data_IF_651277883283
#
_entry.id   IF_651277883283
#
_cell.length_a   1.000
_cell.length_b   1.000
_cell.length_c   1.000
_cell.angle_alpha   90.00
_cell.angle_beta   90.00
_cell.angle_gamma   90.00
#
_symmetry.space_group_name_H-M   'P 1'
#
loop_
_entity.id
_entity.type
_entity.pdbx_description
1 polymer ?
#
# COMPACT_ATOMS: atom_id res chain seq x y z
N UNK A 1 21.92 16.63 18.28
CA UNK A 1 21.77 17.39 19.47
C UNK A 1 23.37 17.74 19.83
N UNK A 2 23.28 19.18 20.62
CA UNK A 2 24.37 19.40 21.19
C UNK A 2 24.41 19.08 22.62
N UNK A 3 25.98 18.89 23.45
CA UNK A 3 25.70 18.23 24.62
C UNK A 3 24.82 19.22 25.77
N UNK A 4 24.50 20.44 25.54
CA UNK A 4 23.18 21.39 26.57
C UNK A 4 21.98 20.42 26.43
N UNK A 5 21.72 20.00 25.38
CA UNK A 5 20.99 19.58 25.35
C UNK A 5 20.37 17.79 25.58
N UNK A 6 21.53 17.46 24.96
CA UNK A 6 21.75 16.07 26.24
C UNK A 6 21.84 16.23 27.12
N UNK A 7 22.29 17.29 28.45
CA UNK A 7 22.31 17.13 30.05
C UNK A 7 20.57 17.72 30.24
N UNK A 8 20.07 18.12 29.45
CA UNK A 8 18.61 18.64 29.41
C UNK A 8 17.61 17.51 29.28
N UNK A 9 18.15 16.36 28.40
CA UNK A 9 17.24 14.73 28.36
C UNK A 9 17.71 14.16 29.49
N UNK A 10 19.33 14.12 29.35
CA UNK A 10 19.45 13.06 30.49
C UNK A 10 18.75 13.73 31.89
N UNK A 11 18.56 14.59 31.61
CA UNK A 11 18.02 15.31 33.54
C UNK A 11 16.67 15.32 33.52
N UNK A 12 16.10 15.26 32.96
CA UNK A 12 14.97 14.92 32.22
C UNK A 12 14.23 13.36 32.46
N UNK A 13 14.85 12.80 31.59
CA UNK A 13 15.05 10.79 31.90
C UNK A 13 15.14 10.59 33.15
N UNK A 14 16.10 11.38 33.94
CA UNK A 14 16.88 10.48 35.49
C UNK A 14 15.30 11.36 36.60
N UNK A 15 14.62 12.21 36.36
CA UNK A 15 13.12 12.28 36.88
C UNK A 15 12.35 10.92 36.77
N UNK A 16 12.09 9.89 35.93
CA UNK A 16 11.55 8.86 35.66
C UNK A 16 12.42 7.78 35.85
N UNK A 17 13.77 7.35 35.56
CA UNK A 17 14.40 6.69 35.83
C UNK A 17 15.73 6.68 36.25
N UNK A 18 15.83 6.55 37.69
CA UNK A 18 17.44 7.23 38.43
C UNK A 18 18.21 6.34 38.45
N UNK A 19 18.38 5.64 37.29
CA UNK A 19 19.31 4.41 36.56
C UNK A 19 20.08 5.20 35.38
N UNK A 20 19.80 6.26 34.68
CA UNK A 20 20.10 6.97 33.90
C UNK A 20 20.97 7.98 34.04
N UNK A 21 22.38 7.76 33.19
CA UNK A 21 23.43 8.15 33.46
C UNK A 21 23.87 9.67 33.67
N UNK A 22 24.56 10.09 34.89
CA UNK A 22 23.84 11.62 35.23
C UNK A 22 24.89 12.43 34.06
N UNK A 23 25.06 13.30 33.98
CA UNK A 23 25.58 14.30 32.92
C UNK A 23 26.87 14.78 33.54
N UNK A 24 27.94 13.84 33.35
CA UNK A 24 28.83 13.76 33.39
C UNK A 24 29.95 14.34 31.85
N UNK A 25 31.20 14.74 31.87
CA UNK A 25 31.88 15.61 30.62
C UNK A 25 31.98 14.59 29.34
N UNK A 26 32.03 13.19 29.90
CA UNK A 26 32.26 12.06 29.05
C UNK A 26 30.92 11.49 28.06
N UNK A 27 30.27 10.52 29.42
CA UNK A 27 28.66 10.69 28.89
C UNK A 27 28.15 12.02 28.01
N UNK A 28 28.00 13.27 28.19
CA UNK A 28 27.76 14.23 27.40
C UNK A 28 28.27 14.59 25.88
N UNK A 29 29.41 13.67 25.82
CA UNK A 29 30.31 13.84 24.77
C UNK A 29 30.03 12.86 24.06
N UNK A 30 29.77 11.57 24.56
CA UNK A 30 29.48 10.48 23.68
C UNK A 30 27.68 10.56 23.37
N UNK A 31 27.08 10.88 24.67
CA UNK A 31 25.80 11.02 23.61
C UNK A 31 25.54 12.15 22.70
N UNK A 32 25.96 13.36 22.75
CA UNK A 32 25.82 14.59 21.90
C UNK A 32 26.52 13.83 20.49
N UNK A 33 27.61 12.92 20.29
CA UNK A 33 28.36 12.22 19.36
C UNK A 33 27.05 11.05 18.69
N UNK A 34 26.26 10.79 19.38
CA UNK A 34 25.35 9.74 18.99
C UNK A 34 24.37 10.03 18.35
N UNK A 35 23.47 11.38 19.28
CA UNK A 35 22.65 12.02 19.23
C UNK A 35 23.14 13.31 18.03
N UNK A 36 23.92 13.43 17.15
CA UNK A 36 24.55 14.58 16.69
C UNK A 36 23.49 15.35 15.61
N UNK A 37 22.75 14.06 14.69
CA UNK A 37 21.54 14.41 13.67
C UNK A 37 20.34 14.37 14.54
N UNK A 38 20.45 14.09 15.89
CA UNK A 38 18.72 13.96 16.57
C UNK A 38 18.23 15.04 16.77
N UNK A 39 16.71 16.19 16.69
CA UNK A 39 16.53 17.30 17.03
C UNK A 39 16.07 16.72 18.23
N UNK A 40 16.28 17.75 19.36
CA UNK A 40 16.04 18.36 20.61
C UNK A 40 14.41 17.57 21.01
N UNK A 41 14.10 17.93 20.63
CA UNK A 41 11.95 17.71 20.47
C UNK A 41 12.02 16.26 20.71
N UNK A 42 12.19 15.79 18.78
CA UNK A 42 12.11 14.41 18.76
C UNK A 42 12.57 14.01 19.95
N UNK A 43 13.90 13.30 20.48
CA UNK A 43 14.28 13.07 21.64
C UNK A 43 14.03 12.80 22.82
N UNK A 44 13.01 14.07 23.00
CA UNK A 44 12.35 14.26 24.17
C UNK A 44 11.12 13.41 24.17
N UNK A 45 10.25 13.27 22.89
CA UNK A 45 9.33 12.65 22.62
C UNK A 45 9.80 11.10 22.55
N UNK A 46 10.75 10.69 21.91
CA UNK A 46 11.48 9.20 22.18
C UNK A 46 11.30 8.88 23.61
N UNK A 47 11.88 9.66 24.74
CA UNK A 47 12.40 9.47 25.66
C UNK A 47 10.68 9.17 26.30
N UNK A 48 9.58 9.89 26.09
CA UNK A 48 8.57 9.42 26.41
C UNK A 48 8.14 8.12 26.26
N UNK A 49 7.89 7.99 24.71
CA UNK A 49 7.49 7.08 23.96
C UNK A 49 8.10 5.84 24.71
N UNK A 50 9.44 5.97 24.97
CA UNK A 50 9.88 4.48 25.44
C UNK A 50 9.77 4.14 26.76
N UNK A 51 9.34 5.29 27.65
CA UNK A 51 8.96 4.91 29.48
C UNK A 51 7.61 4.86 29.10
N UNK A 52 6.66 4.58 28.36
CA UNK A 52 5.12 4.07 28.17
C UNK A 52 5.25 3.07 27.56
N UNK A 53 5.69 2.27 27.33
CA UNK A 53 6.13 0.87 26.34
C UNK A 53 6.46 -0.12 27.67
N UNK A 54 7.96 0.28 27.98
CA UNK A 54 9.16 -0.26 28.33
C UNK A 54 9.72 0.58 30.12
N UNK A 55 9.76 -0.56 30.73
CA UNK A 55 10.72 -0.08 32.39
C UNK A 55 12.12 -0.39 32.59
N UNK A 56 12.42 -0.34 30.97
CA UNK A 56 14.08 -0.63 30.59
C UNK A 56 15.05 1.29 30.21
N UNK A 57 15.93 0.77 30.95
CA UNK A 57 16.82 2.56 30.90
C UNK A 57 16.75 2.38 29.63
N UNK A 58 16.40 3.81 29.01
CA UNK A 58 16.36 4.64 27.63
C UNK A 58 17.85 4.71 27.46
N UNK A 59 18.22 4.14 26.37
CA UNK A 59 19.75 4.53 25.76
C UNK A 59 19.48 5.37 24.41
N UNK A 60 20.75 5.78 23.95
CA UNK A 60 20.99 6.59 22.89
C UNK A 60 20.41 5.89 21.49
N UNK A 61 20.55 4.73 21.44
CA UNK A 61 20.27 3.80 20.34
C UNK A 61 18.93 3.77 20.43
N UNK A 62 17.62 3.83 21.57
CA UNK A 62 16.09 3.80 21.47
C UNK A 62 15.88 5.24 21.45
N UNK A 63 16.62 6.27 20.91
CA UNK A 63 15.90 7.30 20.13
C UNK A 63 16.16 7.79 18.92
N UNK A 64 17.74 7.28 18.41
CA UNK A 64 18.28 7.36 17.51
C UNK A 64 17.22 6.21 16.55
N UNK A 65 16.43 5.47 16.90
CA UNK A 65 15.73 4.37 16.29
C UNK A 65 14.07 4.91 15.96
N UNK A 66 13.91 5.79 17.02
CA UNK A 66 12.73 6.19 16.94
C UNK A 66 12.39 7.57 16.12
N UNK A 67 13.74 8.22 15.76
CA UNK A 67 14.59 9.58 14.89
C UNK A 67 14.31 8.83 13.39
N UNK A 68 14.80 7.37 13.46
CA UNK A 68 15.05 6.94 12.02
C UNK A 68 13.39 6.49 11.61
N UNK A 69 12.54 5.76 12.47
CA UNK A 69 11.09 5.74 12.39
C UNK A 69 10.51 7.11 12.42
N UNK A 70 10.34 7.80 12.72
CA UNK A 70 10.13 9.48 12.28
C UNK A 70 10.25 10.08 10.61
N UNK A 71 11.21 10.03 10.61
CA UNK A 71 11.98 10.07 9.05
C UNK A 71 11.07 9.40 8.26
N UNK A 72 11.38 8.40 8.02
CA UNK A 72 10.47 6.93 7.10
C UNK A 72 9.10 7.63 7.42
N UNK A 73 8.69 7.87 8.25
CA UNK A 73 6.98 7.88 8.54
C UNK A 73 6.73 9.14 7.47
N UNK A 74 8.13 10.32 7.76
CA UNK A 74 7.80 11.84 7.00
C UNK A 74 8.01 11.61 5.81
N UNK A 75 8.76 10.92 5.12
CA UNK A 75 9.01 10.77 3.76
C UNK A 75 7.87 9.95 3.27
N UNK A 76 7.58 8.67 3.72
CA UNK A 76 6.33 8.18 3.43
C UNK A 76 4.94 9.18 3.19
N UNK A 77 4.66 9.44 4.05
CA UNK A 77 3.50 10.65 4.06
C UNK A 77 4.10 11.51 2.98
N UNK A 78 4.93 12.23 2.61
CA UNK A 78 5.13 13.12 1.67
C UNK A 78 4.90 12.62 0.06
N UNK A 79 5.80 11.55 0.14
CA UNK A 79 5.50 11.02 -0.64
C UNK A 79 4.19 10.62 -1.62
N UNK A 80 3.68 9.78 -0.56
CA UNK A 80 1.83 9.37 -0.25
C UNK A 80 1.31 10.63 -1.09
N UNK A 81 1.68 11.96 -0.46
CA UNK A 81 1.09 13.27 -0.40
C UNK A 81 1.39 13.38 -1.99
N UNK A 82 2.25 13.60 -2.52
CA UNK A 82 2.63 13.72 -3.98
C UNK A 82 2.36 12.64 -5.01
N UNK A 83 2.16 11.90 -4.82
CA UNK A 83 1.21 10.41 -5.75
C UNK A 83 -0.21 11.16 -5.57
N UNK A 84 -1.10 11.17 -4.46
CA UNK A 84 -2.40 11.88 -4.94
C UNK A 84 -2.44 13.07 -5.26
N UNK A 85 -1.69 14.50 -4.98
CA UNK A 85 -1.28 15.57 -5.69
C UNK A 85 -1.65 15.30 -7.18
N UNK A 86 -0.13 14.16 -7.39
CA UNK A 86 -0.30 14.11 -9.28
C UNK A 86 -1.23 13.41 -10.15
N UNK A 87 -2.31 12.78 -9.00
CA UNK A 87 -3.35 12.02 -9.70
C UNK A 87 -4.65 13.05 -9.85
N UNK A 88 -4.79 13.91 -8.53
CA UNK A 88 -6.04 14.91 -8.76
C UNK A 88 -5.70 16.23 -10.45
N UNK A 89 -4.28 16.11 -10.45
CA UNK A 89 -3.87 17.04 -11.69
C UNK A 89 -3.68 16.41 -13.21
N UNK A 90 -3.97 15.19 -13.03
CA UNK A 90 -4.03 14.44 -14.45
C UNK A 90 -5.33 14.00 -14.71
N UNK A 91 -6.22 15.00 -15.82
CA UNK A 91 -7.33 14.29 -15.55
C UNK A 91 -7.66 12.63 -16.45
N UNK A 92 -8.46 12.13 -15.89
CA UNK A 92 -8.59 10.93 -16.20
C UNK A 92 -8.91 10.92 -17.82
N UNK A 93 -8.12 10.33 -18.71
CA UNK A 93 -8.41 9.73 -19.75
C UNK A 93 -9.03 8.85 -19.67
N UNK A 94 -9.80 8.17 -19.79
CA UNK A 94 -10.40 6.79 -20.08
C UNK A 94 -9.78 6.63 -21.43
N UNK A 95 -9.45 6.92 -22.44
CA UNK A 95 -8.94 6.34 -23.25
C UNK A 95 -7.11 5.56 -23.65
N UNK A 96 -6.15 6.32 -22.44
CA UNK A 96 -5.27 5.81 -22.21
C UNK A 96 -5.11 5.05 -21.29
N UNK A 97 -6.75 4.98 -20.54
CA UNK A 97 -6.74 3.55 -19.25
C UNK A 97 -7.19 1.89 -20.25
N UNK A 98 -8.04 2.53 -21.15
CA UNK A 98 -8.28 1.58 -21.99
C UNK A 98 -7.18 1.07 -22.65
N UNK A 99 -6.17 1.62 -23.63
CA UNK A 99 -4.91 1.28 -24.08
C UNK A 99 -3.78 0.81 -22.99
N UNK A 100 -3.97 1.56 -22.03
CA UNK A 100 -3.02 0.50 -20.76
C UNK A 100 -3.46 -0.82 -20.58
N UNK A 101 -4.89 -1.06 -20.47
CA UNK A 101 -5.58 -2.46 -20.26
C UNK A 101 -5.28 -3.28 -21.36
N UNK A 102 -5.25 -2.89 -22.14
CA UNK A 102 -5.23 -3.74 -23.83
C UNK A 102 -3.53 -3.91 -24.07
N UNK A 103 -2.41 -3.17 -23.52
CA UNK A 103 -1.27 -3.35 -23.47
C UNK A 103 -1.28 -4.83 -22.59
N UNK A 104 -1.44 -4.54 -20.94
CA UNK A 104 -0.93 -5.35 -20.29
C UNK A 104 -1.79 -7.09 -20.47
N UNK A 105 -3.16 -6.95 -21.17
CA UNK A 105 -3.69 -8.09 -21.58
C UNK A 105 -2.84 -9.04 -22.73
N UNK A 106 -2.46 -8.15 -23.62
CA UNK A 106 -1.87 -8.81 -24.89
C UNK A 106 -0.13 -9.27 -24.29
N UNK A 107 0.53 -8.47 -23.38
CA UNK A 107 1.63 -8.97 -22.82
C UNK A 107 1.62 -10.11 -21.58
N UNK A 108 0.55 -10.57 -20.93
CA UNK A 108 0.17 -11.89 -20.29
C UNK A 108 -0.51 -12.83 -21.46
N UNK A 109 -1.04 -12.54 -22.09
CA UNK A 109 -1.31 -13.58 -23.33
C UNK A 109 -0.09 -14.14 -24.19
N UNK A 110 0.94 -13.31 -24.54
CA UNK A 110 1.97 -13.64 -25.28
C UNK A 110 2.81 -14.77 -23.42
N UNK A 111 2.69 -14.21 -22.63
CA UNK A 111 3.68 -15.12 -21.71
C UNK A 111 3.14 -16.49 -21.62
N UNK A 112 1.67 -16.34 -22.02
CA UNK A 112 1.15 -17.76 -21.92
C UNK A 112 1.28 -18.26 -22.94
N UNK A 113 1.75 -18.00 -24.07
CA UNK A 113 1.74 -18.79 -25.40
C UNK A 113 0.52 -18.58 -26.29
N UNK A 114 -0.29 -17.80 -25.76
CA UNK A 114 -1.75 -17.33 -26.58
C UNK A 114 -1.74 -16.19 -27.39
N UNK A 115 -2.17 -15.90 -28.25
CA UNK A 115 -2.35 -15.09 -29.72
C UNK A 115 -2.65 -13.82 -28.85
N UNK A 116 -2.58 -12.51 -29.27
CA UNK A 116 -2.87 -11.63 -28.46
C UNK A 116 -4.53 -11.13 -29.09
N UNK A 117 -4.41 -11.16 -29.95
CA UNK A 117 -5.45 -11.20 -30.64
C UNK A 117 -6.79 -11.64 -30.68
N UNK A 118 -6.18 -13.48 -30.32
CA UNK A 118 -7.26 -13.72 -29.99
C UNK A 118 -7.54 -14.15 -28.83
N UNK A 119 -7.06 -13.57 -27.59
CA UNK A 119 -7.39 -13.33 -26.33
C UNK A 119 -7.90 -12.29 -26.21
N UNK A 120 -7.39 -11.32 -26.83
CA UNK A 120 -8.54 -10.09 -26.90
C UNK A 120 -10.23 -10.12 -27.23
N UNK A 121 -10.48 -11.03 -28.09
CA UNK A 121 -11.21 -11.44 -29.11
C UNK A 121 -12.36 -12.26 -27.82
N UNK A 122 -11.74 -13.92 -27.55
CA UNK A 122 -12.02 -14.18 -25.99
C UNK A 122 -13.08 -13.07 -24.90
N UNK A 123 -11.95 -12.18 -24.58
CA UNK A 123 -12.48 -11.38 -23.63
C UNK A 123 -13.52 -10.19 -24.40
N UNK A 124 -13.74 -9.86 -25.44
CA UNK A 124 -14.78 -9.21 -25.87
C UNK A 124 -16.27 -9.94 -26.12
N UNK A 125 -16.03 -11.14 -26.05
CA UNK A 125 -17.07 -12.12 -26.51
C UNK A 125 -17.39 -12.02 -25.24
N UNK A 126 -16.55 -12.64 -24.07
CA UNK A 126 -16.77 -12.23 -22.59
C UNK A 126 -17.72 -11.46 -22.16
N UNK A 127 -17.20 -10.08 -22.44
CA UNK A 127 -17.80 -9.18 -22.14
C UNK A 127 -19.26 -8.42 -22.62
N UNK A 128 -19.44 -9.38 -23.88
CA UNK A 128 -20.49 -9.44 -24.72
C UNK A 128 -21.85 -9.72 -23.87
N UNK A 129 -21.45 -11.11 -23.78
CA UNK A 129 -22.30 -11.92 -22.66
C UNK A 129 -22.58 -11.51 -21.60
N UNK A 130 -21.69 -11.52 -20.93
CA UNK A 130 -21.73 -10.65 -19.50
C UNK A 130 -22.62 -9.85 -19.27
N UNK A 131 -22.46 -8.79 -20.18
CA UNK A 131 -23.59 -7.98 -20.33
C UNK A 131 -24.92 -8.26 -20.44
N UNK A 132 -25.52 -9.09 -20.74
CA UNK A 132 -26.96 -9.79 -20.91
C UNK A 132 -27.11 -10.84 -20.03
N UNK A 133 -28.45 -10.51 -19.35
CA UNK A 133 -29.21 -11.76 -18.42
C UNK A 133 -28.97 -12.92 -19.03
N UNK A 134 -28.54 -14.28 -18.33
CA UNK A 134 -28.97 -15.60 -19.05
C UNK A 134 -30.70 -15.89 -18.67
N UNK A 135 -31.71 -16.38 -20.31
CA UNK A 135 -32.54 -16.60 -20.21
C UNK A 135 -32.82 -18.39 -20.01
N UNK A 136 -31.87 -19.38 -19.92
CA UNK A 136 -32.02 -20.35 -19.33
C UNK A 136 -31.31 -20.32 -17.96
N UNK A 137 -30.93 -19.97 -17.62
CA UNK A 137 -29.78 -19.98 -15.77
C UNK A 137 -30.53 -19.50 -15.31
N UNK A 138 -31.20 -17.78 -15.78
CA UNK A 138 -31.26 -16.71 -14.88
C UNK A 138 -30.42 -16.18 -14.12
N UNK A 139 -29.03 -16.46 -14.57
CA UNK A 139 -27.32 -15.53 -13.89
C UNK A 139 -28.06 -14.41 -14.69
N UNK A 140 -27.57 -13.40 -13.63
CA UNK A 140 -27.46 -12.13 -13.62
C UNK A 140 -26.21 -11.47 -14.60
N UNK A 141 -26.67 -10.20 -15.16
CA UNK A 141 -25.28 -9.23 -15.91
C UNK A 141 -24.27 -9.23 -14.97
N UNK A 142 -23.35 -9.42 -15.59
CA UNK A 142 -21.85 -9.79 -14.51
C UNK A 142 -21.42 -11.09 -14.14
N UNK A 143 -22.59 -12.03 -13.88
CA UNK A 143 -22.98 -13.21 -12.92
C UNK A 143 -22.38 -14.24 -14.24
N UNK A 144 -21.55 -15.28 -14.15
CA UNK A 144 -21.32 -16.36 -14.76
C UNK A 144 -22.67 -17.61 -14.58
N UNK A 145 -23.20 -18.05 -16.18
CA UNK A 145 -24.01 -19.12 -16.23
C UNK A 145 -22.92 -20.21 -14.92
N UNK A 146 -24.04 -21.14 -14.33
CA UNK A 146 -24.03 -22.20 -13.80
C UNK A 146 -24.73 -23.38 -13.72
N UNK A 147 -24.34 -24.76 -14.17
CA UNK A 147 -25.35 -25.95 -14.38
C UNK A 147 -25.85 -26.21 -13.10
N UNK A 148 -26.50 -27.59 -13.53
CA UNK A 148 -27.32 -27.87 -12.25
C UNK A 148 -26.75 -28.03 -11.09
N UNK A 149 -27.49 -27.45 -9.87
CA UNK A 149 -26.74 -27.52 -8.34
C UNK A 149 -25.77 -26.09 -8.26
N UNK A 150 -25.48 -25.18 -9.57
CA UNK A 150 -24.71 -23.80 -8.90
C UNK A 150 -23.63 -23.99 -9.28
N UNK A 151 -22.98 -24.69 -9.84
CA UNK A 151 -21.87 -25.06 -9.96
C UNK A 151 -21.40 -24.08 -11.65
N UNK A 152 -20.18 -23.82 -11.92
CA UNK A 152 -19.56 -23.13 -12.93
C UNK A 152 -19.89 -24.53 -14.27
N UNK A 153 -20.04 -23.52 -15.33
CA UNK A 153 -19.60 -24.57 -16.38
C UNK A 153 -18.62 -25.01 -16.62
N UNK A 154 -18.07 -26.18 -17.39
CA UNK A 154 -16.92 -26.69 -17.71
C UNK A 154 -16.70 -27.01 -19.06
N UNK A 155 -17.70 -27.27 -19.92
CA UNK A 155 -17.55 -27.18 -21.50
C UNK A 155 -17.90 -25.86 -21.61
N UNK A 156 -18.21 -24.86 -21.65
CA UNK A 156 -18.25 -23.79 -22.44
C UNK A 156 -18.39 -22.67 -21.51
N UNK A 157 -18.66 -21.49 -21.78
CA UNK A 157 -18.15 -20.16 -21.32
C UNK A 157 -19.36 -19.48 -20.39
N UNK A 158 -21.19 -19.82 -21.35
CA UNK A 158 -22.16 -19.59 -21.16
C UNK A 158 -23.22 -20.69 -21.98
N UNK A 159 -24.23 -20.68 -21.02
CA UNK A 159 -25.35 -20.67 -21.76
C UNK A 159 -25.69 -20.80 -23.48
N UNK A 160 -26.01 -20.84 -24.75
CA UNK A 160 -25.74 -20.71 -25.87
C UNK A 160 -27.50 -19.57 -26.15
N UNK A 161 -28.57 -19.97 -25.40
CA UNK A 161 -29.37 -18.95 -25.10
C UNK A 161 -28.90 -17.70 -24.63
N UNK A 162 -27.90 -17.55 -23.66
CA UNK A 162 -27.07 -16.43 -23.07
C UNK A 162 -25.94 -15.98 -24.70
N UNK A 163 -25.75 -16.45 -25.42
CA UNK A 163 -24.60 -16.05 -26.00
C UNK A 163 -25.35 -15.31 -27.33
N UNK A 164 -26.55 -15.93 -27.64
CA UNK A 164 -27.30 -15.07 -28.41
C UNK A 164 -28.44 -14.69 -27.84
N UNK A 165 -29.27 -13.93 -27.11
CA UNK A 165 -28.98 -12.72 -26.30
C UNK A 165 -28.23 -11.88 -26.32
N UNK A 166 -26.91 -12.16 -26.73
CA UNK A 166 -26.01 -10.97 -26.78
C UNK A 166 -25.83 -10.45 -27.84
N UNK A 167 -25.70 -11.90 -28.96
CA UNK A 167 -25.14 -11.32 -30.17
C UNK A 167 -26.59 -10.06 -30.84
N UNK A 168 -28.28 -10.44 -30.14
CA UNK A 168 -29.31 -9.60 -30.78
C UNK A 168 -29.16 -8.26 -29.63
N UNK A 169 -28.49 -8.24 -28.80
CA UNK A 169 -28.40 -6.62 -28.21
C UNK A 169 -27.31 -5.88 -28.20
N UNK A 170 -26.91 -6.31 -29.20
CA UNK A 170 -25.08 -6.01 -29.88
C UNK A 170 -26.22 -4.93 -31.39
N UNK A 171 -26.67 -5.38 -31.89
CA UNK A 171 -27.48 -5.02 -33.11
C UNK A 171 -28.15 -4.10 -32.93
#
# INVERSE_FOLDING_TARGET
MNRTEVAALLGAASAVDPKVPQPDPDVLTMWAGILDDVPADIAGAAVREHYRHSGETVMPADIVEHWRAARRDAAERQHSAQLRARATERPLDLRTIRDGIARVTAALAITRGVDPEHAEAEAEARRAYLAVSCTWCKAQPGAPCTGPGGKPLTKQSAHDARLADALTSTR
#
